data_IF_019947885210
#
_entry.id   IF_019947885210
#
_cell.length_a   1.000
_cell.length_b   1.000
_cell.length_c   1.000
_cell.angle_alpha   90.00
_cell.angle_beta   90.00
_cell.angle_gamma   90.00
#
_symmetry.space_group_name_H-M   'P 1'
#
loop_
_entity.id
_entity.type
_entity.pdbx_description
1 polymer ?
#
# COMPACT_ATOMS: atom_id res chain seq x y z
N UNK A 1 26.50 6.98 40.20
CA UNK A 1 26.96 6.61 38.40
C UNK A 1 25.15 7.04 38.15
N UNK A 2 25.09 7.88 37.47
CA UNK A 2 23.54 7.33 36.70
C UNK A 2 24.07 6.80 35.41
N UNK A 3 23.37 5.55 35.31
CA UNK A 3 23.32 5.00 34.15
C UNK A 3 22.81 5.75 33.03
N UNK A 4 22.45 6.32 31.56
CA UNK A 4 21.71 6.36 30.79
C UNK A 4 20.78 5.46 30.19
N UNK A 5 19.73 5.88 30.62
CA UNK A 5 18.90 4.65 29.77
C UNK A 5 18.74 4.76 28.31
N UNK A 6 19.45 3.50 27.56
CA UNK A 6 19.11 3.74 26.65
C UNK A 6 17.69 3.22 26.31
N UNK A 7 16.55 4.29 25.34
CA UNK A 7 15.50 3.97 25.18
C UNK A 7 15.41 3.59 23.95
N UNK A 8 15.51 2.80 23.58
CA UNK A 8 15.59 2.15 22.16
C UNK A 8 14.06 1.43 22.08
N UNK A 9 13.36 2.30 20.93
CA UNK A 9 12.00 2.55 20.89
C UNK A 9 12.07 2.03 19.10
N UNK A 10 12.80 0.99 18.57
CA UNK A 10 12.98 1.03 17.36
C UNK A 10 11.93 -0.14 16.57
N UNK A 11 10.89 -0.75 17.14
CA UNK A 11 9.94 -1.47 17.02
C UNK A 11 9.01 -0.40 15.59
N UNK A 12 7.78 0.02 16.47
CA UNK A 12 6.84 0.70 15.89
C UNK A 12 7.51 2.27 14.54
N UNK A 13 8.65 2.73 15.66
CA UNK A 13 9.21 4.13 14.31
C UNK A 13 9.55 3.44 13.29
N UNK A 14 10.02 2.48 12.98
CA UNK A 14 10.92 2.18 11.41
C UNK A 14 9.77 1.69 10.64
N UNK A 15 8.31 0.94 10.75
CA UNK A 15 7.41 0.70 9.92
C UNK A 15 6.98 2.44 9.45
N UNK A 16 6.18 3.49 10.55
CA UNK A 16 5.55 4.32 10.30
C UNK A 16 6.65 5.32 9.39
N UNK A 17 8.04 5.23 9.49
CA UNK A 17 9.19 5.73 8.86
C UNK A 17 8.88 5.06 7.52
N UNK A 18 8.83 3.36 7.36
CA UNK A 18 9.28 3.10 5.73
C UNK A 18 8.12 3.78 5.00
N UNK A 19 6.88 3.64 5.83
CA UNK A 19 5.28 4.33 5.17
C UNK A 19 5.44 5.72 4.71
N UNK A 20 5.84 6.82 5.35
CA UNK A 20 6.08 8.05 4.94
C UNK A 20 6.81 7.87 4.09
N UNK A 21 8.00 7.64 4.37
CA UNK A 21 9.07 7.55 2.98
C UNK A 21 8.69 6.85 1.64
N UNK A 22 8.09 5.86 1.64
CA UNK A 22 7.33 5.22 0.87
C UNK A 22 6.44 6.18 0.36
N UNK A 23 5.45 6.69 0.62
CA UNK A 23 4.62 7.91 0.50
C UNK A 23 5.50 9.50 -0.43
N UNK A 24 6.26 9.77 0.53
CA UNK A 24 6.87 11.18 0.41
C UNK A 24 7.64 10.64 -0.99
N UNK A 25 8.20 10.09 -1.40
CA UNK A 25 8.91 9.98 -2.34
C UNK A 25 8.00 9.43 -3.51
N UNK A 26 7.19 8.34 -3.90
CA UNK A 26 5.95 7.95 -4.77
C UNK A 26 4.80 9.92 -5.19
N UNK A 27 4.68 10.35 -3.65
CA UNK A 27 4.13 11.74 -4.31
C UNK A 27 5.08 12.34 -5.00
N UNK A 28 6.39 13.02 -4.44
CA UNK A 28 7.59 13.72 -5.00
C UNK A 28 7.39 13.32 -6.70
N UNK A 29 7.62 12.21 -6.84
CA UNK A 29 7.99 11.36 -8.22
C UNK A 29 6.67 11.54 -8.75
N UNK A 30 5.51 11.45 -8.48
CA UNK A 30 4.39 11.42 -9.56
C UNK A 30 4.26 13.30 -9.32
N UNK A 31 4.08 13.91 -8.51
CA UNK A 31 4.33 15.30 -8.87
C UNK A 31 4.94 15.91 -9.94
N UNK A 32 6.76 15.47 -9.93
CA UNK A 32 7.61 15.90 -11.13
C UNK A 32 6.79 15.42 -12.83
N UNK A 33 6.48 14.38 -12.31
CA UNK A 33 6.32 13.04 -13.97
C UNK A 33 5.15 14.15 -14.48
N UNK A 34 4.40 13.76 -13.47
CA UNK A 34 2.83 14.63 -14.38
C UNK A 34 2.32 15.96 -14.69
N UNK A 35 3.14 16.65 -13.84
CA UNK A 35 3.24 18.39 -13.91
C UNK A 35 3.92 18.39 -15.12
N UNK A 36 5.22 17.62 -15.07
CA UNK A 36 6.36 17.95 -16.42
C UNK A 36 5.49 17.45 -17.91
N UNK A 37 4.55 16.19 -17.87
CA UNK A 37 4.26 16.23 -18.73
C UNK A 37 3.17 17.20 -19.35
N UNK A 38 2.33 17.85 -18.36
CA UNK A 38 1.51 18.03 -18.66
C UNK A 38 2.16 19.43 -19.28
N UNK A 39 3.01 20.44 -18.13
CA UNK A 39 3.22 21.56 -18.92
C UNK A 39 3.94 21.31 -20.06
N UNK A 40 4.83 20.23 -20.55
CA UNK A 40 5.61 20.40 -21.79
C UNK A 40 4.31 20.03 -22.97
N UNK A 41 3.74 19.54 -22.39
CA UNK A 41 2.33 19.36 -23.46
C UNK A 41 1.77 20.91 -24.33
N UNK A 42 1.36 20.86 -23.02
CA UNK A 42 0.88 22.65 -23.04
C UNK A 42 1.66 23.51 -24.02
N UNK A 43 2.83 23.45 -23.40
CA UNK A 43 4.43 24.01 -24.52
C UNK A 43 4.25 23.74 -25.67
N UNK A 44 4.08 22.53 -26.24
CA UNK A 44 3.47 22.09 -27.68
C UNK A 44 2.90 22.90 -28.36
N UNK A 45 1.62 23.15 -27.61
CA UNK A 45 0.88 23.70 -28.03
C UNK A 45 0.29 25.10 -28.10
N UNK A 46 1.19 25.81 -27.12
CA UNK A 46 1.26 27.49 -27.13
C UNK A 46 2.52 28.14 -26.19
N UNK A 47 2.77 29.09 -27.10
CA UNK A 47 4.40 30.18 -26.27
C UNK A 47 3.57 30.85 -25.00
N UNK A 48 2.49 31.04 -24.62
CA UNK A 48 1.74 31.87 -24.15
C UNK A 48 2.44 31.41 -22.47
N UNK A 49 3.23 32.38 -21.33
CA UNK A 49 3.24 31.82 -20.11
C UNK A 49 2.08 31.75 -19.72
N UNK A 50 1.16 33.20 -19.38
CA UNK A 50 -0.15 32.77 -18.59
C UNK A 50 -0.88 31.62 -18.92
N UNK A 51 -0.88 30.69 -20.29
CA UNK A 51 -1.79 29.44 -20.55
C UNK A 51 -0.17 28.49 -19.69
N UNK A 52 0.62 28.69 -20.20
CA UNK A 52 1.63 27.55 -18.87
C UNK A 52 0.97 27.46 -17.13
N UNK A 53 1.77 29.02 -17.01
CA UNK A 53 1.20 28.92 -15.46
C UNK A 53 -0.12 28.35 -15.08
N UNK A 54 -1.50 29.00 -15.55
CA UNK A 54 -2.39 28.10 -15.28
C UNK A 54 -2.50 26.78 -15.73
N UNK A 55 -2.26 26.49 -16.41
CA UNK A 55 -2.20 24.62 -16.79
C UNK A 55 -1.63 24.03 -15.38
N UNK A 56 -0.21 24.47 -15.68
CA UNK A 56 0.79 23.67 -14.28
C UNK A 56 0.19 24.26 -13.31
N UNK A 57 -0.65 25.29 -13.32
CA UNK A 57 -1.08 25.33 -11.18
C UNK A 57 -2.61 24.64 -11.25
N UNK A 58 -3.17 24.22 -12.09
CA UNK A 58 -4.39 23.32 -12.02
C UNK A 58 -4.08 22.19 -11.86
N UNK A 59 -2.95 22.21 -12.53
CA UNK A 59 -2.69 20.38 -12.87
C UNK A 59 -1.95 20.06 -11.70
N UNK A 60 -1.02 21.25 -10.75
CA UNK A 60 -0.38 20.54 -9.60
C UNK A 60 -1.68 20.86 -8.20
N UNK A 61 -2.29 21.49 -8.83
CA UNK A 61 -3.32 21.56 -7.43
C UNK A 61 -4.76 19.92 -7.43
N UNK A 62 -4.84 20.16 -8.67
CA UNK A 62 -5.82 18.54 -9.04
C UNK A 62 -5.15 17.20 -8.84
N UNK A 63 -3.57 17.57 -9.17
CA UNK A 63 -2.98 16.09 -8.86
C UNK A 63 -2.73 15.83 -7.27
N UNK A 64 -2.23 16.89 -6.79
CA UNK A 64 -2.01 16.54 -5.31
C UNK A 64 -3.13 16.45 -4.91
N UNK A 65 -4.34 17.29 -4.57
CA UNK A 65 -5.27 16.36 -4.04
C UNK A 65 -5.87 14.94 -4.48
N UNK A 66 -5.88 15.18 -5.54
CA UNK A 66 -6.22 13.56 -6.27
C UNK A 66 -5.49 12.82 -5.42
N UNK A 67 -4.05 12.52 -5.18
CA UNK A 67 -3.30 12.17 -4.76
C UNK A 67 -3.75 11.90 -2.96
N UNK A 68 -3.77 13.25 -2.62
CA UNK A 68 -3.49 13.03 -1.20
C UNK A 68 -5.25 12.36 -0.29
N UNK A 69 -6.22 12.52 -1.71
CA UNK A 69 -7.31 11.70 -0.62
C UNK A 69 -7.35 10.55 -1.36
N UNK A 70 -6.41 9.74 -2.23
CA UNK A 70 -5.89 8.12 -2.76
C UNK A 70 -5.34 7.98 -1.66
N UNK A 71 -4.49 8.65 -0.88
CA UNK A 71 -3.23 8.06 0.18
C UNK A 71 -4.60 7.94 1.43
N UNK A 72 -5.47 9.00 1.46
CA UNK A 72 -6.20 9.21 2.73
C UNK A 72 -7.14 7.51 2.98
N UNK A 73 -7.76 7.47 1.85
CA UNK A 73 -9.08 6.69 1.29
C UNK A 73 -7.73 5.10 2.05
N UNK A 74 -6.85 5.06 1.09
CA UNK A 74 -6.50 3.84 0.79
C UNK A 74 -5.84 3.73 2.82
N UNK A 75 -5.36 4.17 3.72
CA UNK A 75 -4.94 4.15 4.95
C UNK A 75 -5.97 4.20 5.70
N UNK A 76 -7.38 4.96 5.77
CA UNK A 76 -8.68 5.12 6.42
C UNK A 76 -9.02 3.33 6.72
N UNK A 77 -8.90 2.72 5.29
CA UNK A 77 -9.81 1.09 4.91
C UNK A 77 -8.38 0.31 6.10
N UNK A 78 -7.40 1.05 6.31
CA UNK A 78 -5.88 0.04 7.25
C UNK A 78 -6.66 0.28 8.48
N UNK A 79 -6.69 1.29 8.53
CA UNK A 79 -7.23 1.60 10.02
C UNK A 79 -8.20 1.40 10.30
N UNK A 80 -9.68 1.07 9.39
CA UNK A 80 -10.75 0.40 10.24
C UNK A 80 -10.22 -0.80 10.31
N UNK A 81 -9.65 -1.76 9.37
CA UNK A 81 -9.38 -2.71 9.65
C UNK A 81 -8.66 -3.31 10.94
N UNK A 82 -8.12 -2.37 11.09
CA UNK A 82 -7.02 -2.38 12.24
C UNK A 82 -7.90 -2.34 13.94
N UNK A 83 -8.74 -1.75 13.67
CA UNK A 83 -10.15 -1.80 14.90
C UNK A 83 -11.12 -2.31 14.40
N UNK A 84 -11.53 -2.82 13.65
CA UNK A 84 -12.35 -4.03 13.22
C UNK A 84 -11.31 -5.07 13.89
N UNK A 85 -10.18 -5.67 14.08
CA UNK A 85 -9.68 -6.41 14.38
C UNK A 85 -9.26 -6.59 16.17
N UNK A 86 -9.06 -5.42 16.14
CA UNK A 86 -9.37 -5.32 17.92
C UNK A 86 -10.19 -5.04 18.77
N UNK A 87 -12.04 -4.99 17.98
CA UNK A 87 -13.09 -5.14 18.03
C UNK A 87 -13.35 -6.17 18.49
N UNK A 88 -12.77 -7.59 17.71
CA UNK A 88 -12.80 -8.86 17.97
C UNK A 88 -12.57 -9.45 18.79
N UNK A 89 -10.75 -9.16 18.76
CA UNK A 89 -10.05 -9.32 20.13
C UNK A 89 -10.62 -9.05 21.31
N UNK A 90 -11.02 -7.85 21.77
CA UNK A 90 -11.55 -7.24 22.61
C UNK A 90 -12.75 -7.73 23.18
N UNK A 91 -13.72 -8.61 21.98
CA UNK A 91 -14.45 -9.51 22.29
C UNK A 91 -14.48 -10.77 23.22
N UNK A 92 -13.77 -11.08 22.16
CA UNK A 92 -12.79 -12.52 22.86
C UNK A 92 -12.37 -12.68 24.27
N UNK A 93 -11.57 -11.80 24.44
CA UNK A 93 -10.99 -11.61 25.75
C UNK A 93 -12.11 -11.57 26.90
N UNK A 94 -13.24 -10.99 26.32
CA UNK A 94 -14.04 -10.55 27.60
C UNK A 94 -15.11 -11.64 27.49
N UNK A 95 -15.41 -12.74 26.40
CA UNK A 95 -16.38 -14.21 25.94
C UNK A 95 -15.80 -15.22 26.90
N UNK A 96 -14.13 -15.32 26.23
CA UNK A 96 -13.46 -16.60 26.11
C UNK A 96 -12.38 -16.38 26.74
N UNK A 97 -12.33 -15.91 28.14
CA UNK A 97 -10.84 -15.27 28.59
C UNK A 97 -9.78 -16.62 29.06
N UNK A 98 -9.86 -17.46 29.43
CA UNK A 98 -9.13 -18.56 29.65
C UNK A 98 -8.78 -19.36 28.12
N UNK A 99 -9.29 -19.35 27.42
CA UNK A 99 -9.33 -19.77 25.69
C UNK A 99 -7.96 -19.05 25.21
N UNK A 100 -8.37 -17.66 25.43
CA UNK A 100 -7.74 -16.37 24.79
C UNK A 100 -6.06 -16.71 25.76
N UNK A 101 -6.09 -16.82 27.25
CA UNK A 101 -4.94 -17.47 27.49
C UNK A 101 -4.57 -18.11 27.22
N UNK A 102 -4.55 -19.18 26.68
CA UNK A 102 -3.98 -20.80 26.31
C UNK A 102 -3.80 -20.31 24.68
N UNK A 103 -4.49 -19.73 24.03
CA UNK A 103 -3.84 -19.36 22.24
C UNK A 103 -2.54 -18.26 22.78
N UNK A 104 -2.80 -17.08 23.57
CA UNK A 104 -1.26 -15.95 23.98
C UNK A 104 -0.04 -17.23 24.09
N UNK A 105 -0.62 -18.46 24.94
CA UNK A 105 0.36 -19.28 25.52
C UNK A 105 0.85 -19.84 24.85
N UNK A 106 0.37 -20.84 23.06
CA UNK A 106 0.58 -21.56 22.24
C UNK A 106 1.31 -20.49 20.89
N UNK A 107 1.17 -19.13 21.17
CA UNK A 107 1.69 -18.56 20.54
C UNK A 107 3.36 -17.24 20.56
N UNK A 108 3.16 -17.77 22.11
CA UNK A 108 4.69 -16.92 23.10
C UNK A 108 5.65 -18.83 22.86
N UNK A 109 5.10 -19.76 22.94
CA UNK A 109 5.68 -21.46 22.24
C UNK A 109 6.05 -21.45 21.19
N UNK A 110 5.38 -20.60 20.01
CA UNK A 110 5.79 -20.91 18.74
C UNK A 110 6.67 -19.77 18.32
N UNK A 111 7.13 -19.34 19.43
CA UNK A 111 8.30 -17.91 19.44
C UNK A 111 9.95 -18.80 19.76
N UNK A 112 9.49 -20.01 20.53
CA UNK A 112 10.57 -20.54 20.95
C UNK A 112 10.57 -20.51 22.50
N UNK A 113 9.56 -20.11 23.60
CA UNK A 113 9.62 -20.05 24.60
C UNK A 113 8.99 -22.26 25.02
N UNK A 114 9.61 -22.37 26.25
CA UNK A 114 9.34 -23.60 26.72
C UNK A 114 7.97 -23.74 27.12
N UNK A 115 7.08 -24.67 27.26
CA UNK A 115 5.73 -24.43 27.44
C UNK A 115 5.10 -23.09 29.11
N UNK A 116 6.27 -23.54 30.16
CA UNK A 116 6.27 -23.27 31.60
C UNK A 116 6.37 -21.97 31.63
N UNK A 117 7.31 -21.32 30.70
CA UNK A 117 8.16 -20.13 30.40
C UNK A 117 6.96 -19.07 29.55
N UNK A 118 6.41 -20.10 28.62
CA UNK A 118 5.12 -19.17 27.67
C UNK A 118 4.11 -18.98 28.84
N UNK A 119 3.83 -20.04 29.53
CA UNK A 119 2.86 -19.94 30.41
C UNK A 119 2.37 -18.85 31.60
N UNK A 120 3.74 -19.03 32.32
CA UNK A 120 3.67 -17.63 33.46
C UNK A 120 3.87 -16.16 32.32
N UNK A 121 4.93 -15.93 30.85
CA UNK A 121 4.70 -14.79 30.53
C UNK A 121 3.47 -14.54 30.27
N UNK A 122 2.23 -15.51 29.59
CA UNK A 122 1.32 -15.02 29.18
C UNK A 122 0.43 -14.58 29.82
N UNK A 123 0.36 -14.86 31.19
CA UNK A 123 -0.38 -14.96 32.55
C UNK A 123 0.03 -13.45 32.50
N UNK A 124 0.98 -13.20 33.27
CA UNK A 124 1.75 -11.64 33.18
C UNK A 124 1.56 -10.67 32.41
N UNK A 125 1.65 -10.93 31.09
CA UNK A 125 1.36 -10.41 30.22
C UNK A 125 -0.08 -9.92 29.96
N UNK A 126 -1.10 -10.88 30.25
CA UNK A 126 -2.01 -10.38 30.09
C UNK A 126 -3.25 -9.54 31.45
N UNK A 127 -2.41 -10.10 32.81
CA UNK A 127 -2.57 -9.41 33.97
C UNK A 127 -2.48 -7.60 33.55
N UNK A 128 -1.32 -7.11 32.66
CA UNK A 128 -0.86 -6.40 32.54
C UNK A 128 -1.35 -5.52 31.38
N UNK A 129 -2.16 -5.85 30.83
CA UNK A 129 -3.15 -5.59 29.43
C UNK A 129 -2.98 -6.17 28.63
N UNK A 130 -3.89 -7.37 28.89
CA UNK A 130 -4.65 -8.60 27.77
C UNK A 130 -4.87 -7.96 26.09
N UNK A 131 -5.40 -7.03 26.00
CA UNK A 131 -5.67 -6.63 24.99
C UNK A 131 -4.30 -6.16 23.68
N UNK A 132 -3.58 -5.30 24.75
CA UNK A 132 -2.61 -5.22 24.06
C UNK A 132 -1.15 -6.35 24.12
N UNK A 133 -1.32 -7.44 24.49
CA UNK A 133 -0.58 -8.56 24.51
C UNK A 133 -1.05 -9.39 23.44
N UNK A 134 -2.22 -9.64 23.10
CA UNK A 134 -2.67 -10.09 22.27
C UNK A 134 -2.92 -9.49 20.75
N UNK A 135 -3.14 -7.69 20.96
CA UNK A 135 -2.87 -7.46 19.82
C UNK A 135 -1.17 -7.20 19.31
N UNK A 136 -0.49 -7.26 19.91
CA UNK A 136 0.94 -7.40 19.22
C UNK A 136 1.43 -8.53 19.09
N UNK A 137 1.14 -9.49 19.92
CA UNK A 137 1.77 -11.00 19.68
C UNK A 137 0.70 -11.81 19.00
N UNK A 138 -0.32 -11.86 18.45
CA UNK A 138 -1.33 -12.35 17.38
C UNK A 138 -1.30 -11.11 16.22
N UNK A 139 -1.81 -10.13 16.19
CA UNK A 139 -2.03 -9.13 15.24
C UNK A 139 -1.00 -8.36 14.55
N UNK A 140 -0.01 -8.36 15.24
CA UNK A 140 1.45 -7.57 15.05
C UNK A 140 1.04 -6.11 15.09
N UNK A 141 -0.34 -5.70 15.83
CA UNK A 141 -0.79 -4.16 15.90
C UNK A 141 -0.71 -3.52 17.31
N UNK A 142 0.26 -2.42 17.57
CA UNK A 142 0.29 -1.56 18.85
C UNK A 142 -1.00 -0.93 18.43
N UNK A 143 -2.16 -1.11 19.64
CA UNK A 143 -3.52 -0.38 19.80
C UNK A 143 -3.79 0.99 19.90
N UNK A 144 -2.09 1.58 20.40
CA UNK A 144 -1.48 2.98 20.54
C UNK A 144 -0.80 3.37 19.17
N UNK A 145 -0.53 3.14 18.37
CA UNK A 145 -0.18 3.48 17.58
C UNK A 145 -0.83 2.89 16.12
N UNK A 146 -1.68 3.31 15.80
CA UNK A 146 -2.89 3.39 15.07
C UNK A 146 -2.46 4.03 13.85
N UNK A 147 -2.27 3.79 12.13
CA UNK A 147 -2.12 4.19 10.99
C UNK A 147 -2.77 5.44 11.29
N UNK A 148 -2.09 6.60 10.91
CA UNK A 148 -3.00 7.89 10.86
C UNK A 148 -3.09 8.11 9.01
N UNK A 149 -4.36 7.95 8.68
CA UNK A 149 -5.08 8.59 7.38
C UNK A 149 -4.63 10.27 7.00
N UNK A 150 -5.05 10.58 7.86
CA UNK A 150 -4.34 12.29 7.86
C UNK A 150 -3.14 12.63 7.87
N UNK A 151 -2.01 12.03 8.23
CA UNK A 151 -0.69 12.20 8.29
C UNK A 151 -0.21 11.83 6.82
N UNK A 152 -0.82 10.74 6.60
CA UNK A 152 -0.45 9.93 5.30
C UNK A 152 -0.70 11.15 3.70
N UNK A 153 -2.47 11.35 3.95
CA UNK A 153 -2.54 12.03 3.46
C UNK A 153 -1.95 13.72 2.68
N UNK A 154 -1.66 14.40 4.40
CA UNK A 154 -0.91 15.62 3.99
C UNK A 154 0.72 15.61 3.72
N UNK A 155 1.06 14.39 3.91
CA UNK A 155 2.65 14.12 3.48
C UNK A 155 2.96 14.00 2.01
N UNK A 156 2.01 13.06 1.28
CA UNK A 156 1.76 13.08 0.02
C UNK A 156 0.98 14.50 -0.82
N UNK A 157 0.05 15.01 0.10
CA UNK A 157 -0.04 16.60 -0.40
C UNK A 157 1.15 17.18 -1.36
N UNK A 158 1.96 17.24 0.12
CA UNK A 158 3.09 18.66 0.40
C UNK A 158 3.92 17.85 -0.49
N UNK A 159 4.56 16.06 -0.69
CA UNK A 159 5.61 15.83 -1.49
C UNK A 159 5.36 15.95 -3.28
N UNK A 160 3.67 15.90 -3.32
CA UNK A 160 3.66 16.05 -4.68
C UNK A 160 3.99 17.51 -5.54
N UNK A 161 3.60 18.44 -4.36
CA UNK A 161 3.78 19.69 -4.42
C UNK A 161 4.77 20.33 -4.54
N UNK A 162 5.83 19.70 -3.71
CA UNK A 162 7.25 19.87 -4.25
C UNK A 162 7.70 19.46 -5.36
N UNK A 163 7.39 17.98 -5.55
CA UNK A 163 7.86 17.60 -6.50
C UNK A 163 7.04 18.28 -7.98
N UNK A 164 6.00 19.23 -8.20
CA UNK A 164 5.38 19.61 -9.02
C UNK A 164 5.97 21.02 -9.37
N UNK A 165 6.13 21.73 -8.33
CA UNK A 165 6.69 23.18 -8.08
C UNK A 165 7.86 23.20 -9.57
N UNK A 166 8.56 22.20 -9.40
CA UNK A 166 9.96 21.75 -10.05
C UNK A 166 9.59 22.06 -11.40
N UNK A 167 8.91 21.06 -12.09
CA UNK A 167 8.98 21.57 -14.02
C UNK A 167 7.66 22.62 -13.57
N UNK A 168 7.34 23.17 -12.75
CA UNK A 168 6.18 24.13 -13.05
C UNK A 168 6.90 25.44 -13.35
N UNK A 169 8.23 25.59 -12.19
CA UNK A 169 9.33 27.26 -12.45
C UNK A 169 9.99 26.75 -13.62
N UNK A 170 10.76 25.60 -13.96
CA UNK A 170 11.25 25.72 -14.80
C UNK A 170 11.33 26.08 -16.17
N UNK A 171 9.55 24.98 -16.68
CA UNK A 171 9.35 26.11 -17.83
C UNK A 171 8.68 27.43 -17.92
N UNK A 172 8.36 28.03 -16.77
CA UNK A 172 7.67 29.18 -16.99
C UNK A 172 8.56 30.25 -16.61
N UNK A 173 9.82 30.09 -15.86
CA UNK A 173 10.77 31.37 -15.77
C UNK A 173 11.64 31.50 -17.23
N UNK A 174 12.56 30.50 -17.47
CA UNK A 174 13.17 31.11 -18.79
C UNK A 174 12.55 31.04 -19.66
N UNK A 175 13.82 31.83 -20.40
CA UNK A 175 13.19 32.93 -21.92
C UNK A 175 12.72 31.50 -22.60
N UNK A 176 11.58 31.75 -23.99
CA UNK A 176 11.11 31.07 -25.05
C UNK A 176 11.77 29.90 -25.49
N UNK A 177 13.30 30.55 -26.29
CA UNK A 177 14.21 28.92 -26.25
C UNK A 177 14.75 27.85 -25.80
N UNK A 178 14.75 28.48 -24.34
CA UNK A 178 15.24 27.71 -22.85
C UNK A 178 14.39 26.60 -22.50
N UNK A 179 12.85 27.32 -22.21
CA UNK A 179 12.29 26.65 -21.46
C UNK A 179 12.08 24.80 -21.99
N UNK A 180 12.04 24.57 -22.90
CA UNK A 180 12.25 22.83 -22.58
C UNK A 180 13.32 21.98 -22.42
N UNK A 181 14.54 22.52 -23.19
CA UNK A 181 15.98 22.26 -22.37
C UNK A 181 15.94 22.25 -20.88
N UNK A 182 15.75 23.63 -20.02
CA UNK A 182 15.71 23.48 -19.00
C UNK A 182 14.53 22.70 -18.13
N UNK A 183 13.17 22.41 -18.39
CA UNK A 183 12.42 21.41 -17.80
C UNK A 183 13.09 20.23 -18.33
N UNK A 184 13.26 19.87 -18.92
CA UNK A 184 13.87 18.14 -18.88
C UNK A 184 15.02 18.55 -18.61
N UNK A 185 16.39 18.50 -18.58
CA UNK A 185 17.08 18.37 -17.20
C UNK A 185 17.08 18.88 -16.21
N UNK A 186 16.22 19.99 -15.58
CA UNK A 186 16.04 20.14 -14.33
C UNK A 186 15.30 18.56 -13.67
N UNK A 187 13.90 17.84 -14.59
CA UNK A 187 13.29 17.11 -14.42
C UNK A 187 13.90 15.85 -14.28
N UNK A 188 14.84 15.01 -15.41
CA UNK A 188 15.88 14.37 -15.33
C UNK A 188 16.89 14.25 -14.16
N UNK A 189 17.51 15.41 -13.50
CA UNK A 189 18.10 15.45 -12.50
C UNK A 189 17.60 15.49 -11.24
N UNK A 190 16.11 15.86 -11.39
CA UNK A 190 14.92 15.74 -10.04
C UNK A 190 15.02 13.99 -9.88
N UNK A 191 14.55 13.37 -10.80
CA UNK A 191 14.37 12.43 -10.77
C UNK A 191 16.12 11.39 -10.48
N UNK A 192 16.79 11.65 -11.22
CA UNK A 192 18.00 11.04 -10.66
C UNK A 192 18.21 11.10 -8.89
N UNK A 193 18.37 12.64 -8.49
CA UNK A 193 18.36 12.38 -7.34
C UNK A 193 17.15 12.33 -6.22
N UNK A 194 16.02 12.24 -6.76
CA UNK A 194 14.92 11.52 -5.74
C UNK A 194 15.19 10.04 -5.96
N UNK A 195 15.48 9.06 -7.22
CA UNK A 195 15.93 8.00 -7.30
C UNK A 195 16.97 7.50 -6.18
N UNK A 196 18.18 8.69 -6.18
CA UNK A 196 19.29 8.17 -4.96
C UNK A 196 18.95 8.28 -3.51
N UNK A 197 18.31 9.48 -3.62
CA UNK A 197 17.88 9.52 -2.11
C UNK A 197 16.86 8.41 -1.60
N UNK A 198 16.04 7.63 -2.31
CA UNK A 198 15.72 6.58 -1.90
C UNK A 198 16.18 5.38 -2.31
N UNK A 199 17.21 5.12 -2.18
CA UNK A 199 17.95 4.08 -2.44
C UNK A 199 18.73 4.23 -1.29
N UNK A 200 19.37 5.51 -1.04
CA UNK A 200 20.20 5.69 0.02
C UNK A 200 19.05 4.93 1.25
N UNK A 201 17.59 6.32 1.52
CA UNK A 201 17.30 5.85 2.36
C UNK A 201 16.65 4.32 2.97
N UNK A 202 17.13 3.90 1.86
CA UNK A 202 16.21 2.02 1.71
C UNK A 202 17.23 1.20 1.92
N UNK A 203 18.18 1.67 2.17
CA UNK A 203 19.13 0.76 2.56
C UNK A 203 19.93 -0.15 1.54
N UNK A 204 19.48 -0.16 0.30
CA UNK A 204 19.60 -0.89 -0.76
C UNK A 204 20.49 -0.18 -1.29
N UNK A 205 22.14 -1.07 -1.44
CA UNK A 205 23.06 -0.56 -2.44
C UNK A 205 22.88 0.03 -4.01
N UNK A 206 23.29 1.57 -3.92
CA UNK A 206 22.87 2.37 -4.92
C UNK A 206 23.51 2.43 -6.18
N UNK A 207 23.84 1.06 -6.82
CA UNK A 207 24.56 1.20 -7.90
C UNK A 207 23.02 0.28 -9.08
N UNK A 208 22.09 -0.54 -8.76
CA UNK A 208 21.48 -0.72 -9.31
C UNK A 208 20.11 -0.67 -9.49
N UNK A 209 19.52 0.64 -8.81
CA UNK A 209 18.21 0.83 -8.75
C UNK A 209 17.95 2.58 -9.70
N UNK A 210 19.25 3.52 -9.94
CA UNK A 210 19.36 4.50 -10.34
C UNK A 210 18.56 4.15 -12.09
N UNK A 211 18.73 2.78 -12.56
CA UNK A 211 18.57 2.44 -13.57
C UNK A 211 17.37 1.71 -13.66
N UNK A 212 17.11 1.12 -12.32
CA UNK A 212 15.62 0.52 -12.03
C UNK A 212 14.11 1.35 -12.35
N UNK A 213 14.02 2.79 -12.20
CA UNK A 213 13.21 3.85 -11.93
C UNK A 213 13.36 3.72 -13.73
N UNK A 214 14.01 4.07 -14.41
CA UNK A 214 13.88 4.24 -16.13
C UNK A 214 13.16 2.87 -16.59
N UNK A 215 13.24 1.83 -15.94
CA UNK A 215 12.54 0.49 -16.64
C UNK A 215 11.49 0.92 -15.83
N UNK A 216 10.98 0.87 -15.29
CA UNK A 216 9.25 0.75 -14.31
C UNK A 216 8.37 1.68 -14.93
N UNK A 217 8.64 2.67 -15.30
CA UNK A 217 7.78 3.61 -16.42
C UNK A 217 7.37 2.66 -17.58
N UNK A 218 8.17 1.66 -18.12
CA UNK A 218 7.82 0.90 -19.07
C UNK A 218 6.38 -0.22 -18.11
N UNK A 219 6.42 -0.58 -16.90
CA UNK A 219 5.41 -1.69 -16.23
C UNK A 219 3.52 -0.49 -15.87
N UNK A 220 3.99 0.74 -15.25
CA UNK A 220 2.90 1.12 -14.85
C UNK A 220 2.14 1.94 -16.10
N UNK A 221 3.00 2.24 -17.47
CA UNK A 221 1.91 2.49 -18.36
C UNK A 221 1.69 1.19 -19.76
N UNK A 222 2.03 0.42 -18.97
CA UNK A 222 1.30 -0.88 -20.15
C UNK A 222 0.18 -1.23 -19.16
N UNK A 223 -0.29 -1.26 -18.18
CA UNK A 223 -1.36 -1.25 -17.76
C UNK A 223 -2.52 -0.48 -17.71
N UNK A 224 -2.52 0.37 -18.54
CA UNK A 224 -3.41 1.49 -18.56
C UNK A 224 -3.73 1.44 -19.81
N UNK A 225 -3.21 1.61 -20.33
CA UNK A 225 -3.22 1.30 -22.55
C UNK A 225 -3.86 -0.15 -22.55
N UNK A 226 -4.09 -0.99 -22.13
CA UNK A 226 -4.33 -2.89 -21.97
C UNK A 226 -6.20 -2.01 -21.80
N UNK A 227 -6.49 -1.14 -20.53
CA UNK A 227 -7.62 -1.10 -19.94
C UNK A 227 -8.77 -0.24 -21.29
N UNK A 228 -7.54 1.00 -21.80
CA UNK A 228 -8.24 1.24 -22.71
C UNK A 228 -7.97 0.78 -23.83
N UNK A 229 -7.91 0.03 -24.33
CA UNK A 229 -7.91 -1.03 -25.50
C UNK A 229 -9.16 -2.27 -25.08
N UNK A 230 -9.61 -2.61 -24.29
CA UNK A 230 -10.81 -3.15 -24.22
C UNK A 230 -11.85 -2.63 -23.79
N UNK A 231 -12.08 -1.18 -23.89
CA UNK A 231 -13.66 -0.50 -24.26
C UNK A 231 -13.61 -0.62 -25.62
N UNK A 232 -12.55 -0.26 -26.48
CA UNK A 232 -12.73 -0.29 -27.94
C UNK A 232 -13.34 -1.32 -28.70
N UNK A 233 -13.22 -2.14 -28.35
CA UNK A 233 -13.23 -3.86 -29.03
C UNK A 233 -14.53 -4.31 -29.09
N UNK A 234 -15.32 -3.95 -27.62
CA UNK A 234 -16.67 -4.38 -27.58
C UNK A 234 -17.91 -3.85 -28.57
N UNK A 235 -17.80 -2.68 -29.28
CA UNK A 235 -18.71 -2.40 -29.52
C UNK A 235 -18.63 -2.29 -31.44
N UNK A 236 -18.05 -3.46 -32.28
CA UNK A 236 -17.60 -4.04 -33.64
C UNK A 236 -17.56 -5.16 -34.09
N UNK A 237 -18.49 -6.30 -33.74
CA UNK A 237 -18.92 -7.52 -34.27
C UNK A 237 -20.48 -7.12 -34.91
N UNK A 238 -20.37 -7.62 -36.15
CA UNK A 238 -21.57 -7.53 -37.06
C UNK A 238 -21.86 -8.63 -36.98
N UNK A 239 -23.22 -8.84 -35.88
CA UNK A 239 -23.96 -10.82 -35.60
C UNK A 239 -23.96 -12.00 -37.18
N UNK A 240 -23.40 -12.87 -36.26
CA UNK A 240 -23.73 -14.17 -37.17
C UNK A 240 -24.70 -15.40 -36.61
N UNK A 241 -25.80 -15.42 -37.02
CA UNK A 241 -26.83 -15.85 -36.39
C UNK A 241 -26.71 -17.30 -36.07
N UNK A 242 -27.05 -17.49 -34.66
CA UNK A 242 -28.14 -19.21 -34.20
C UNK A 242 -28.85 -19.23 -33.91
N UNK A 243 -30.04 -18.64 -33.39
CA UNK A 243 -30.87 -19.39 -33.00
C UNK A 243 -31.14 -20.72 -31.82
N UNK A 244 -32.32 -20.03 -31.21
CA UNK A 244 -33.06 -20.34 -30.25
C UNK A 244 -33.08 -19.56 -29.32
N UNK A 245 -34.13 -18.89 -29.31
CA UNK A 245 -35.19 -18.64 -27.70
C UNK A 245 -36.20 -17.72 -28.28
N UNK A 246 -36.98 -18.56 -29.19
CA UNK A 246 -38.96 -18.34 -28.87
C UNK A 246 -39.14 -19.48 -27.85
N UNK A 247 -39.49 -18.64 -27.11
CA UNK A 247 -40.41 -18.74 -25.96
C UNK A 247 -40.10 -18.00 -24.43
N UNK A 248 -41.44 -17.66 -24.38
CA UNK A 248 -41.53 -16.63 -23.37
C UNK A 248 -41.77 -15.02 -23.81
N UNK A 249 -42.21 -14.76 -24.48
CA UNK A 249 -43.09 -13.30 -24.72
C UNK A 249 -44.49 -13.94 -24.13
N UNK A 250 -44.65 -13.24 -23.17
CA UNK A 250 -46.09 -12.63 -22.30
C UNK A 250 -46.59 -13.21 -20.82
N UNK A 251 -46.51 -12.01 -20.30
CA UNK A 251 -47.03 -12.06 -19.19
C UNK A 251 -46.95 -10.54 -18.25
N UNK A 252 -48.32 -9.37 -18.50
CA UNK A 252 -48.42 -8.34 -17.69
C UNK A 252 -47.33 -7.31 -17.57
N UNK A 253 -47.59 -5.69 -18.44
CA UNK A 253 -48.52 -4.90 -17.71
C UNK A 253 -48.95 -4.68 -16.31
N UNK A 254 -48.81 -3.17 -16.02
CA UNK A 254 -49.04 -2.29 -15.29
C UNK A 254 -47.94 -1.51 -13.76
N UNK A 255 -47.59 -0.74 -14.37
CA UNK A 255 -47.85 0.51 -13.44
C UNK A 255 -46.99 0.68 -12.42
N UNK A 256 -46.96 2.29 -11.53
CA UNK A 256 -45.77 2.97 -11.01
C UNK A 256 -45.73 2.72 -9.47
N UNK A 257 -44.41 3.57 -9.03
CA UNK A 257 -43.93 4.63 -8.16
C UNK A 257 -43.62 3.66 -6.54
N UNK A 258 -42.56 3.94 -6.17
CA UNK A 258 -42.50 3.78 -4.63
C UNK A 258 -41.02 3.38 -4.25
N UNK A 259 -40.24 3.92 -4.12
CA UNK A 259 -39.07 4.09 -2.66
C UNK A 259 -38.46 2.87 -2.23
N UNK A 260 -37.25 3.08 -1.49
CA UNK A 260 -36.85 1.83 -0.85
C UNK A 260 -35.68 1.41 -0.73
N UNK A 261 -34.68 1.62 -0.15
CA UNK A 261 -33.59 0.47 0.56
C UNK A 261 -32.53 -0.02 0.07
N UNK A 262 -31.76 0.48 0.52
CA UNK A 262 -30.48 0.09 0.24
C UNK A 262 -29.83 -0.94 1.19
N UNK A 263 -30.30 -1.93 1.65
CA UNK A 263 -30.05 -2.99 2.38
C UNK A 263 -29.06 -4.22 2.07
N UNK A 264 -28.07 -4.16 2.57
CA UNK A 264 -27.57 -5.32 3.10
C UNK A 264 -27.33 -6.56 2.63
N UNK A 265 -26.03 -7.21 2.03
CA UNK A 265 -25.59 -8.71 1.92
C UNK A 265 -23.79 -8.58 2.29
N UNK A 266 -23.75 -8.32 3.61
CA UNK A 266 -22.46 -8.93 4.10
C UNK A 266 -22.41 -9.96 4.43
N UNK A 267 -22.04 -10.74 3.71
CA UNK A 267 -21.50 -12.43 3.97
C UNK A 267 -20.21 -12.44 5.21
N UNK A 268 -20.92 -13.58 6.13
CA UNK A 268 -19.66 -13.78 7.22
C UNK A 268 -18.07 -14.36 6.76
N UNK A 269 -17.16 -13.66 7.49
CA UNK A 269 -15.83 -14.29 6.59
C UNK A 269 -15.26 -15.69 7.43
N UNK A 270 -14.76 -16.40 6.73
CA UNK A 270 -14.80 -18.14 6.41
C UNK A 270 -13.62 -17.95 7.76
N UNK A 271 -13.91 -18.97 8.30
CA UNK A 271 -13.11 -19.55 9.72
C UNK A 271 -12.09 -20.48 9.01
N UNK A 272 -11.03 -20.14 9.13
CA UNK A 272 -9.61 -20.50 8.98
C UNK A 272 -9.89 -22.57 9.82
N UNK A 273 -10.06 -23.25 9.28
CA UNK A 273 -9.97 -24.55 10.09
C UNK A 273 -9.16 -25.77 9.93
N UNK A 274 -8.28 -25.21 10.53
CA UNK A 274 -6.97 -26.15 10.33
C UNK A 274 -7.17 -27.62 10.79
N UNK A 275 -7.23 -28.13 9.97
CA UNK A 275 -7.69 -29.67 9.79
C UNK A 275 -5.65 -30.84 9.68
N UNK A 276 -4.95 -30.76 10.78
CA UNK A 276 -4.15 -31.69 10.82
C UNK A 276 -4.34 -33.22 11.11
N UNK A 277 -4.57 -33.43 9.75
CA UNK A 277 -4.16 -35.05 9.55
C UNK A 277 -3.02 -35.45 10.42
N UNK A 278 -2.82 -36.28 11.51
CA UNK A 278 -1.70 -36.72 12.00
C UNK A 278 -1.34 -38.12 10.94
N UNK A 279 -0.14 -38.35 10.53
CA UNK A 279 0.23 -39.58 10.33
C UNK A 279 1.52 -39.55 10.59
N UNK A 280 1.95 -40.62 11.50
CA UNK A 280 2.98 -41.20 11.96
C UNK A 280 3.67 -42.17 11.19
N UNK A 281 5.22 -41.79 11.02
CA UNK A 281 6.04 -42.50 10.31
C UNK A 281 7.11 -42.83 11.45
N UNK A 282 7.80 -44.12 11.70
CA UNK A 282 8.65 -44.17 12.87
C UNK A 282 10.20 -43.84 12.47
N UNK A 283 11.06 -43.19 13.49
CA UNK A 283 12.30 -43.11 13.22
C UNK A 283 12.92 -44.56 13.69
N UNK A 284 14.28 -44.76 12.53
CA UNK A 284 15.22 -45.70 12.92
C UNK A 284 16.30 -44.96 12.21
N UNK A 285 18.00 -46.09 12.72
CA UNK A 285 18.45 -45.45 13.39
C UNK A 285 19.60 -44.57 12.32
N UNK A 286 20.55 -43.77 12.80
CA UNK A 286 22.08 -43.66 12.34
C UNK A 286 22.55 -44.20 11.30
N UNK A 287 23.53 -43.39 10.79
CA UNK A 287 24.64 -43.76 9.91
C UNK A 287 25.85 -42.95 9.78
N UNK A 288 26.89 -42.78 10.24
CA UNK A 288 27.81 -41.77 9.91
C UNK A 288 28.18 -42.37 8.72
N UNK A 289 28.57 -41.15 7.42
CA UNK A 289 29.75 -41.46 6.69
C UNK A 289 30.18 -40.12 6.06
N UNK A 290 31.76 -40.03 6.20
CA UNK A 290 32.62 -39.18 5.76
C UNK A 290 32.55 -38.61 4.70
N UNK A 291 33.16 -37.20 4.79
CA UNK A 291 34.33 -37.18 4.44
C UNK A 291 34.65 -37.15 2.47
N UNK A 292 34.69 -35.89 1.73
CA UNK A 292 35.49 -35.73 0.45
C UNK A 292 35.04 -36.11 -0.73
N UNK A 293 35.50 -35.55 -1.85
CA UNK A 293 36.30 -35.21 -2.72
C UNK A 293 36.14 -34.57 -3.77
N UNK A 294 36.73 -33.56 -4.50
CA UNK A 294 37.21 -33.17 -5.78
C UNK A 294 35.95 -32.53 -6.70
N UNK A 295 35.82 -31.62 -7.44
CA UNK A 295 36.72 -31.06 -7.75
C UNK A 295 36.68 -30.68 -9.83
N UNK A 296 36.00 -29.75 -10.15
CA UNK A 296 35.97 -29.41 -11.34
C UNK A 296 35.22 -28.24 -11.25
#
# INVERSE_FOLDING_TARGET
MTEPKHEENHGGALGSRLNWLRAAVLGANDGIVSTAGLVVGVAGATGSRAALLTAGLAGLLAGSMSMAAGEYVSVSTQRDSELAALAVEKRELREQPEAELRELTEMLQARGLSEEVAGEAAEQLTERDALRAHASVELGIDPDELTNPWHAAWASFLAFTVGALLPLLAIVLPPAGWRLPVTVLSVLAALVLTGWTSARLGAAAPGGRCCAMWAAGRWRWRSRTRRAACWGRSACEPGRSSQGDRAHAQAARSEPHGVGGWAQSAGPPAKFTGDRAYRSRPRGPSASVSQALWGT
#
